data_IF_461947819035
#
_entry.id   IF_461947819035
#
_cell.length_a   1.000
_cell.length_b   1.000
_cell.length_c   1.000
_cell.angle_alpha   90.00
_cell.angle_beta   90.00
_cell.angle_gamma   90.00
#
_symmetry.space_group_name_H-M   'P 1'
#
loop_
_entity.id
_entity.type
_entity.pdbx_description
1 polymer ?
#
# COMPACT_ATOMS: atom_id res chain seq x y z
N UNK A 1 7.09 -4.37 -2.28
CA UNK A 1 6.59 -3.05 -3.39
C UNK A 1 6.53 -3.41 -4.72
N UNK A 2 5.40 -3.79 -5.35
CA UNK A 2 5.25 -3.79 -6.76
C UNK A 2 3.85 -3.30 -7.54
N UNK A 3 3.69 -3.01 -8.50
CA UNK A 3 3.00 -1.96 -9.40
C UNK A 3 1.62 -3.01 -9.09
N UNK A 4 0.58 -2.50 -9.07
CA UNK A 4 -0.76 -2.80 -8.83
C UNK A 4 -0.81 -3.37 -6.95
N UNK A 5 0.21 -3.57 -6.33
CA UNK A 5 0.09 -3.95 -4.75
C UNK A 5 -0.67 -3.23 -4.08
N UNK A 6 -1.34 -3.32 -3.12
CA UNK A 6 -2.28 -2.89 -1.93
C UNK A 6 -1.64 -2.96 -1.23
N UNK A 7 -1.87 -1.16 -0.68
CA UNK A 7 -0.62 -1.06 0.67
C UNK A 7 -1.32 -0.03 1.64
N UNK A 8 -1.06 -0.02 2.39
CA UNK A 8 -1.87 0.80 3.94
C UNK A 8 -0.83 2.17 4.20
N UNK A 9 -1.18 3.03 4.13
CA UNK A 9 -0.08 4.37 4.26
C UNK A 9 -0.11 4.27 5.86
N UNK A 10 0.66 4.56 6.54
CA UNK A 10 1.24 4.83 8.24
C UNK A 10 -0.14 5.92 8.84
N UNK A 11 -0.86 6.56 7.91
CA UNK A 11 -2.18 7.20 8.33
C UNK A 11 -3.06 6.25 8.08
N UNK A 12 -3.41 5.41 7.69
CA UNK A 12 -4.40 4.13 7.58
C UNK A 12 -4.93 4.12 6.10
N UNK A 13 -4.37 5.62 5.10
CA UNK A 13 -4.79 5.30 4.17
C UNK A 13 -4.34 3.65 2.83
N UNK A 14 -5.76 3.60 2.54
CA UNK A 14 -6.03 2.17 1.87
C UNK A 14 -5.72 2.96 0.03
N UNK A 15 -4.44 2.06 -0.47
CA UNK A 15 -4.27 2.43 -1.80
C UNK A 15 -3.44 1.67 -2.51
N UNK A 16 -3.27 1.93 -3.92
CA UNK A 16 -2.72 0.58 -4.71
C UNK A 16 -1.45 1.47 -5.28
N UNK A 17 -0.38 0.95 -5.67
CA UNK A 17 0.61 0.99 -6.18
C UNK A 17 0.51 1.48 -7.35
N UNK A 18 0.61 2.59 -7.93
CA UNK A 18 0.47 2.73 -9.79
C UNK A 18 1.86 3.14 -9.92
N UNK A 19 2.97 3.73 -9.25
CA UNK A 19 4.44 4.10 -9.76
C UNK A 19 5.40 3.96 -8.76
N UNK A 20 6.66 3.78 -8.88
CA UNK A 20 7.63 2.98 -7.84
C UNK A 20 8.75 3.89 -8.51
N UNK A 21 9.40 5.20 -7.72
CA UNK A 21 10.43 5.55 -8.08
C UNK A 21 11.24 5.18 -6.64
N UNK A 22 12.70 5.71 -6.86
CA UNK A 22 13.66 5.54 -5.86
C UNK A 22 13.66 5.55 -4.48
N UNK A 23 12.74 6.63 -4.33
CA UNK A 23 12.46 6.94 -2.99
C UNK A 23 11.02 6.88 -2.44
N UNK A 24 10.65 7.13 -3.50
CA UNK A 24 9.17 7.70 -3.70
C UNK A 24 7.91 6.75 -4.44
N UNK A 25 7.11 6.33 -4.20
CA UNK A 25 5.80 5.72 -4.71
C UNK A 25 4.40 6.02 -4.74
N UNK A 26 3.91 6.10 -6.10
CA UNK A 26 2.73 6.64 -6.11
C UNK A 26 1.58 5.64 -5.93
N UNK A 27 0.91 6.50 -5.24
CA UNK A 27 -0.52 5.29 -4.86
C UNK A 27 -1.73 6.08 -5.52
N UNK A 28 -2.63 5.25 -6.08
CA UNK A 28 -4.00 5.66 -6.25
C UNK A 28 -4.79 5.57 -4.70
N UNK A 29 -5.88 6.28 -4.43
CA UNK A 29 -6.40 6.47 -3.23
C UNK A 29 -8.11 6.69 -3.65
N UNK A 30 -8.41 6.45 -4.48
CA UNK A 30 -9.77 6.85 -5.55
C UNK A 30 -9.43 6.99 -7.05
N UNK A 31 -10.13 6.75 -7.89
CA UNK A 31 -10.36 7.06 -9.07
C UNK A 31 -9.84 7.59 -10.26
N UNK A 32 -8.34 7.64 -10.61
CA UNK A 32 -7.85 8.72 -11.21
C UNK A 32 -7.37 9.90 -9.95
N UNK A 33 -7.22 9.58 -8.89
CA UNK A 33 -6.46 10.85 -7.60
C UNK A 33 -5.24 9.61 -7.28
N UNK A 34 -3.81 10.04 -8.02
CA UNK A 34 -2.41 9.47 -7.58
C UNK A 34 -1.84 10.68 -6.64
N UNK A 35 -1.21 10.05 -5.77
CA UNK A 35 -0.56 10.84 -4.46
C UNK A 35 1.24 10.30 -4.51
N UNK A 36 1.62 11.12 -4.61
CA UNK A 36 3.36 10.04 -4.47
C UNK A 36 3.48 10.41 -2.62
N UNK A 37 4.09 9.46 -2.39
CA UNK A 37 4.13 9.22 -0.85
C UNK A 37 6.14 8.66 -0.58
N UNK A 38 6.44 8.75 0.45
CA UNK A 38 7.94 8.59 0.47
C UNK A 38 7.68 7.14 0.82
N UNK A 39 8.74 6.32 0.32
CA UNK A 39 8.50 4.29 0.59
C UNK A 39 8.31 4.25 2.08
N UNK A 40 9.04 4.61 2.91
CA UNK A 40 8.99 4.93 4.16
C UNK A 40 8.06 5.13 5.07
N UNK A 41 6.99 5.72 4.51
CA UNK A 41 5.21 6.16 4.70
C UNK A 41 4.61 5.09 4.38
N UNK A 42 4.60 4.18 4.09
CA UNK A 42 3.80 3.00 2.89
C UNK A 42 3.95 1.68 3.69
N UNK A 43 3.30 0.78 4.41
CA UNK A 43 3.41 -0.47 5.08
C UNK A 43 2.49 -1.42 3.75
N UNK A 44 3.37 -2.51 3.16
CA UNK A 44 3.03 -3.23 2.21
C UNK A 44 2.11 -4.38 3.36
N UNK A 45 1.13 -4.68 2.35
CA UNK A 45 -0.24 -5.89 2.63
C UNK A 45 0.23 -6.96 1.76
N UNK A 46 0.88 -7.84 3.07
CA UNK A 46 1.52 -9.26 2.02
C UNK A 46 -0.27 -10.20 2.10
N UNK A 47 -0.52 -10.40 1.13
CA UNK A 47 -2.14 -11.38 0.75
C UNK A 47 -1.83 -12.62 1.55
N UNK A 48 -1.00 -13.17 1.83
CA UNK A 48 0.07 -14.29 2.56
C UNK A 48 -0.46 -13.78 3.75
N UNK A 49 -1.33 -13.36 4.75
CA UNK A 49 -1.56 -13.75 6.06
C UNK A 49 -3.30 -14.27 5.89
N UNK A 50 -2.87 -15.69 5.68
CA UNK A 50 -4.03 -16.79 6.30
C UNK A 50 -3.95 -16.07 7.84
N UNK A 51 -5.29 -15.10 7.64
CA UNK A 51 -5.94 -14.88 9.25
C UNK A 51 -6.22 -16.38 9.84
N UNK A 52 -4.70 -17.28 10.48
CA UNK A 52 -5.05 -18.46 11.52
C UNK A 52 -4.78 -17.93 12.79
N UNK A 53 -5.85 -16.80 13.61
CA UNK A 53 -6.42 -16.95 14.62
C UNK A 53 -7.26 -16.27 14.80
N UNK A 54 -8.34 -17.84 14.59
CA UNK A 54 -9.93 -17.47 15.35
C UNK A 54 -10.05 -18.34 16.21
N UNK A 55 -9.77 -17.56 17.49
CA UNK A 55 -10.27 -17.75 19.08
C UNK A 55 -9.46 -19.18 19.93
N UNK A 56 -9.15 -18.52 21.22
CA UNK A 56 -9.47 -19.30 22.34
C UNK A 56 -9.52 -20.25 22.81
#
# INVERSE_FOLDING_TARGET
MMLGQRVITTAGVHAVIKGIAENTVDLEIAPNILVTFEKSAVISIDDDKSDTELEA
#
